data_IF_360081628786
#
_entry.id   IF_360081628786
#
_cell.length_a   1.000
_cell.length_b   1.000
_cell.length_c   1.000
_cell.angle_alpha   90.00
_cell.angle_beta   90.00
_cell.angle_gamma   90.00
#
_symmetry.space_group_name_H-M   'P 1'
#
loop_
_entity.id
_entity.type
_entity.pdbx_description
1 polymer ?
#
# COMPACT_ATOMS: atom_id res chain seq x y z
N UNK A 1 49.78 -1.34 2.03
CA UNK A 1 49.37 -0.38 1.10
C UNK A 1 49.21 1.29 1.63
N UNK A 2 49.43 1.68 -0.07
CA UNK A 2 49.48 2.46 0.36
C UNK A 2 47.96 3.82 0.04
N UNK A 3 47.19 5.07 0.41
CA UNK A 3 46.02 5.64 0.41
C UNK A 3 46.08 5.19 -0.87
N UNK A 4 46.65 5.50 -2.31
CA UNK A 4 45.81 5.29 -3.25
C UNK A 4 45.52 4.24 -3.57
N UNK A 5 45.71 2.86 -3.16
CA UNK A 5 45.64 1.67 -3.91
C UNK A 5 44.27 1.49 -2.79
N UNK A 6 43.57 2.22 -1.67
CA UNK A 6 42.89 2.22 -1.14
C UNK A 6 41.88 2.64 -1.30
N UNK A 7 42.20 3.74 -1.83
CA UNK A 7 41.09 4.77 -2.77
C UNK A 7 40.48 4.10 -3.68
N UNK A 8 41.31 3.66 -4.79
CA UNK A 8 40.85 2.75 -5.85
C UNK A 8 39.84 1.47 -5.37
N UNK A 9 40.32 0.96 -4.88
CA UNK A 9 39.95 -0.02 -4.39
C UNK A 9 38.48 0.02 -3.81
N UNK A 10 37.89 1.09 -3.01
CA UNK A 10 36.43 1.59 -2.65
C UNK A 10 35.86 2.29 -3.70
N UNK A 11 36.75 2.49 -4.77
CA UNK A 11 35.53 3.03 -5.87
C UNK A 11 35.37 2.13 -6.68
N UNK A 12 36.18 1.18 -6.73
CA UNK A 12 35.32 -0.29 -6.97
C UNK A 12 34.31 -1.05 -6.74
N UNK A 13 34.76 -1.06 -5.48
CA UNK A 13 33.61 -1.53 -4.58
C UNK A 13 32.22 -0.65 -5.12
N UNK A 14 32.07 0.88 -4.84
CA UNK A 14 31.04 1.39 -4.91
C UNK A 14 31.01 1.36 -5.90
N UNK A 15 31.75 1.05 -7.32
CA UNK A 15 31.02 1.19 -8.97
C UNK A 15 30.04 -0.27 -8.75
N UNK A 16 30.71 -1.20 -8.10
CA UNK A 16 29.70 -2.82 -8.01
C UNK A 16 28.69 -2.53 -7.58
N UNK A 17 28.53 -1.60 -5.90
CA UNK A 17 27.83 -1.38 -5.61
C UNK A 17 25.86 -0.78 -6.66
N UNK A 18 26.58 0.01 -7.19
CA UNK A 18 25.79 0.45 -7.60
C UNK A 18 25.71 0.16 -9.29
N UNK A 19 26.44 -0.66 -10.20
CA UNK A 19 26.15 -1.72 -11.45
C UNK A 19 25.55 -2.76 -10.93
N UNK A 20 25.72 -3.71 -10.15
CA UNK A 20 25.21 -5.11 -9.48
C UNK A 20 24.29 -4.93 -8.32
N UNK A 21 24.52 -4.67 -7.43
CA UNK A 21 23.20 -4.30 -5.63
C UNK A 21 22.71 -3.79 -5.85
N UNK A 22 22.74 -2.02 -6.88
CA UNK A 22 21.38 -1.56 -6.54
C UNK A 22 20.56 -1.93 -7.55
N UNK A 23 20.71 -2.02 -8.82
CA UNK A 23 20.22 -2.97 -10.05
C UNK A 23 19.34 -4.04 -10.27
N UNK A 24 20.12 -4.88 -9.70
CA UNK A 24 19.65 -5.95 -8.77
C UNK A 24 18.29 -6.27 -7.96
N UNK A 25 18.43 -5.13 -6.76
CA UNK A 25 17.51 -4.82 -5.49
C UNK A 25 16.14 -4.46 -6.35
N UNK A 26 16.60 -3.15 -7.45
CA UNK A 26 15.72 -2.58 -7.85
C UNK A 26 14.43 -3.69 -8.60
N UNK A 27 15.44 -4.26 -9.38
CA UNK A 27 14.49 -5.57 -10.27
C UNK A 27 13.85 -6.67 -9.12
N UNK A 28 14.77 -7.14 -7.70
CA UNK A 28 13.79 -7.80 -7.38
C UNK A 28 12.47 -7.39 -6.33
N UNK A 29 12.97 -5.98 -6.45
CA UNK A 29 11.60 -5.13 -5.35
C UNK A 29 10.51 -5.10 -6.85
N UNK A 30 10.90 -4.61 -7.50
CA UNK A 30 9.75 -4.65 -8.82
C UNK A 30 8.69 -6.01 -8.64
N UNK A 31 9.73 -6.39 -9.09
CA UNK A 31 8.85 -7.89 -9.32
C UNK A 31 7.75 -8.44 -7.93
N UNK A 32 8.96 -8.06 -6.73
CA UNK A 32 8.12 -8.29 -5.55
C UNK A 32 6.10 -7.48 -5.30
N UNK A 33 6.57 -6.23 -5.70
CA UNK A 33 5.49 -5.13 -6.04
C UNK A 33 4.58 -5.30 -6.90
N UNK A 34 4.93 -6.03 -8.06
CA UNK A 34 3.96 -6.79 -9.30
C UNK A 34 3.45 -7.84 -8.55
N UNK A 35 3.93 -8.89 -7.58
CA UNK A 35 3.29 -9.94 -6.81
C UNK A 35 2.59 -9.47 -6.16
N UNK A 36 2.81 -8.09 -5.26
CA UNK A 36 1.55 -7.46 -4.37
C UNK A 36 0.63 -7.18 -5.35
N UNK A 37 1.00 -6.22 -6.10
CA UNK A 37 -0.60 -6.16 -6.93
C UNK A 37 -1.10 -7.06 -7.92
N UNK A 38 -0.57 -8.26 -8.06
CA UNK A 38 -1.62 -9.61 -8.48
C UNK A 38 -2.32 -9.97 -7.41
N UNK A 39 -1.62 -10.39 -6.49
CA UNK A 39 -2.91 -10.86 -5.05
C UNK A 39 -3.26 -10.22 -4.77
N UNK A 40 -3.70 -8.66 -5.11
CA UNK A 40 -4.63 -8.00 -4.64
C UNK A 40 -5.51 -8.26 -5.73
N UNK A 41 -5.24 -8.11 -6.79
CA UNK A 41 -6.57 -8.07 -8.21
C UNK A 41 -7.64 -9.02 -7.81
N UNK A 42 -6.56 -10.45 -7.21
CA UNK A 42 -7.24 -11.47 -7.13
C UNK A 42 -7.70 -11.94 -6.18
N UNK A 43 -8.13 -10.83 -5.50
CA UNK A 43 -8.85 -10.88 -3.95
C UNK A 43 -10.25 -11.37 -3.80
N UNK A 44 -10.69 -12.09 -4.59
CA UNK A 44 -12.11 -12.79 -4.83
C UNK A 44 -12.46 -13.81 -3.88
N UNK A 45 -12.65 -12.78 -3.05
CA UNK A 45 -12.91 -13.78 -1.74
C UNK A 45 -14.10 -13.49 -1.23
N UNK A 46 -14.77 -14.54 -1.10
CA UNK A 46 -16.29 -14.61 -0.28
C UNK A 46 -15.90 -14.91 1.23
N UNK A 47 -15.37 -13.46 1.80
CA UNK A 47 -15.48 -13.10 3.03
C UNK A 47 -16.54 -13.29 4.22
N UNK A 48 -16.95 -14.08 5.23
CA UNK A 48 -17.45 -14.55 6.19
C UNK A 48 -16.55 -13.46 7.28
N UNK A 49 -17.11 -11.97 7.38
CA UNK A 49 -16.99 -10.80 8.49
C UNK A 49 -18.07 -11.50 9.76
N UNK A 50 -17.80 -11.71 10.46
CA UNK A 50 -18.45 -12.36 11.63
C UNK A 50 -17.57 -11.13 12.84
N UNK A 51 -18.84 -10.19 13.44
CA UNK A 51 -18.57 -9.81 14.47
C UNK A 51 -19.75 -10.48 15.41
N UNK A 52 -20.15 -10.14 17.05
CA UNK A 52 -20.58 -10.23 17.80
C UNK A 52 -21.99 -10.55 17.75
N UNK A 53 -22.53 -9.45 16.46
CA UNK A 53 -23.54 -9.01 16.39
C UNK A 53 -24.14 -9.07 14.87
N UNK A 54 -23.25 -9.40 14.13
CA UNK A 54 -23.02 -9.44 12.43
C UNK A 54 -22.24 -10.43 11.67
N UNK A 55 -23.17 -11.39 11.00
CA UNK A 55 -22.22 -11.94 9.90
C UNK A 55 -23.03 -11.34 8.74
N UNK A 56 -21.69 -11.32 7.90
CA UNK A 56 -21.91 -10.47 6.16
C UNK A 56 -20.97 -11.35 5.73
N UNK A 57 -22.03 -11.99 4.52
CA UNK A 57 -21.27 -12.69 3.33
C UNK A 57 -21.18 -11.01 2.39
N UNK A 58 -19.94 -11.36 2.02
CA UNK A 58 -19.25 -10.14 1.24
C UNK A 58 -18.20 -10.12 0.11
N UNK A 59 -18.52 -9.92 -1.34
CA UNK A 59 -17.72 -10.67 -2.36
C UNK A 59 -16.98 -9.21 -2.72
N UNK A 60 -15.62 -9.17 -3.04
CA UNK A 60 -15.05 -7.97 -3.51
C UNK A 60 -13.97 -8.18 -4.70
N UNK A 61 -14.06 -7.33 -5.80
CA UNK A 61 -13.18 -6.95 -7.08
C UNK A 61 -12.45 -6.36 -7.01
N UNK A 62 -11.48 -6.51 -6.61
CA UNK A 62 -10.17 -5.84 -6.44
C UNK A 62 -10.61 -4.86 -5.23
N UNK A 63 -9.94 -3.59 -5.27
CA UNK A 63 -10.73 -1.77 -4.88
C UNK A 63 -12.33 -2.08 -4.73
N UNK A 64 -13.00 -2.83 -4.71
CA UNK A 64 -14.68 -2.69 -4.91
C UNK A 64 -14.90 -3.93 -3.98
N UNK A 65 -16.15 -3.61 -2.81
CA UNK A 65 -17.08 -4.42 -2.34
C UNK A 65 -18.29 -4.32 -3.31
N UNK A 66 -18.44 -4.99 -4.59
CA UNK A 66 -19.49 -5.58 -5.40
C UNK A 66 -20.83 -6.12 -4.92
N UNK A 67 -20.57 -6.83 -3.42
CA UNK A 67 -21.91 -7.32 -3.09
C UNK A 67 -21.41 -7.75 -1.76
N UNK A 68 -22.60 -7.65 -0.89
CA UNK A 68 -22.64 -7.58 0.78
C UNK A 68 -24.07 -7.87 1.22
N UNK A 69 -23.98 -9.00 1.72
CA UNK A 69 -25.15 -9.33 2.49
C UNK A 69 -25.25 -9.93 3.52
N UNK A 70 -25.61 -8.77 4.53
CA UNK A 70 -25.27 -8.65 6.14
C UNK A 70 -26.93 -9.08 6.95
N UNK A 71 -26.16 -10.05 8.09
CA UNK A 71 -27.12 -10.68 8.70
C UNK A 71 -27.04 -9.66 10.40
N UNK A 72 -27.98 -8.84 10.72
CA UNK A 72 -27.58 -7.86 12.27
C UNK A 72 -28.69 -8.36 13.00
N UNK A 73 -27.71 -8.99 14.36
CA UNK A 73 -28.43 -9.14 15.16
C UNK A 73 -28.68 -7.96 16.34
N UNK A 74 -29.68 -7.54 16.12
CA UNK A 74 -30.18 -6.46 17.44
C UNK A 74 -30.57 -6.40 18.68
N UNK A 75 -29.94 -5.71 19.72
CA UNK A 75 -30.45 -5.97 21.28
C UNK A 75 -31.69 -6.53 21.56
N UNK A 76 -32.35 -7.07 21.06
CA UNK A 76 -33.81 -7.52 21.59
C UNK A 76 -34.08 -8.99 20.82
N UNK A 77 -33.14 -9.54 19.76
CA UNK A 77 -33.18 -10.46 18.88
C UNK A 77 -34.10 -9.98 17.39
N UNK A 78 -33.86 -8.77 17.05
CA UNK A 78 -34.47 -8.71 15.91
C UNK A 78 -33.34 -8.55 15.31
N UNK A 79 -33.79 -9.50 13.80
CA UNK A 79 -33.14 -10.15 12.62
C UNK A 79 -33.27 -9.28 11.29
N UNK A 80 -31.89 -8.32 11.11
CA UNK A 80 -31.98 -7.66 9.67
C UNK A 80 -31.13 -7.79 9.15
N UNK A 81 -32.05 -8.30 8.12
CA UNK A 81 -31.24 -8.96 6.86
C UNK A 81 -31.25 -8.02 5.46
N UNK A 82 -29.90 -7.23 5.03
CA UNK A 82 -29.59 -6.56 4.38
C UNK A 82 -28.56 -6.53 3.09
N UNK A 83 -29.21 -6.05 1.94
CA UNK A 83 -28.03 -6.22 1.16
C UNK A 83 -27.16 -4.87 0.34
N UNK A 84 -25.87 -4.75 0.10
CA UNK A 84 -25.28 -3.94 -0.61
C UNK A 84 -26.55 -3.47 -1.98
N UNK A 85 -26.73 -2.38 -2.26
CA UNK A 85 -27.82 -1.87 -3.16
C UNK A 85 -26.66 -1.26 -3.93
N UNK A 86 -25.90 -0.67 -3.84
CA UNK A 86 -24.53 -0.10 -4.50
C UNK A 86 -23.14 -0.62 -4.26
N UNK A 87 -22.35 -0.92 -5.09
CA UNK A 87 -20.83 -1.11 -5.17
C UNK A 87 -19.84 0.39 -4.02
N UNK A 88 -19.55 -0.51 -3.37
CA UNK A 88 -18.53 0.39 -2.18
C UNK A 88 -16.69 0.32 -3.03
N UNK A 89 -16.58 1.80 -2.64
CA UNK A 89 -15.15 1.64 -2.97
C UNK A 89 -14.11 1.59 -1.43
N UNK A 90 -12.92 0.89 -1.91
CA UNK A 90 -12.18 0.00 -0.52
C UNK A 90 -11.51 1.51 -0.29
N UNK A 91 -11.41 2.89 0.28
CA UNK A 91 -9.83 3.46 0.00
C UNK A 91 -8.44 3.12 -0.10
N UNK A 92 -8.46 2.43 1.10
CA UNK A 92 -7.10 2.03 1.26
C UNK A 92 -6.63 1.37 0.55
N UNK A 93 -7.60 0.87 -0.36
CA UNK A 93 -7.00 -0.38 -1.50
C UNK A 93 -6.70 0.99 -2.55
N UNK A 94 -6.98 1.73 -2.54
CA UNK A 94 -6.55 2.78 -4.10
C UNK A 94 -5.36 3.85 -3.38
N UNK A 95 -5.44 3.97 -2.01
CA UNK A 95 -4.32 4.39 -1.79
C UNK A 95 -2.91 3.49 -1.62
N UNK A 96 -3.13 2.03 -1.73
CA UNK A 96 -2.04 1.09 -1.24
C UNK A 96 -1.81 0.72 -2.72
N UNK A 97 -2.38 0.66 -4.23
CA UNK A 97 -2.27 0.81 -5.39
C UNK A 97 -1.72 1.80 -5.96
N UNK A 98 -2.11 3.20 -5.39
CA UNK A 98 -1.48 4.35 -5.94
C UNK A 98 0.27 4.38 -4.90
N UNK A 99 0.25 3.92 -4.42
CA UNK A 99 1.72 4.18 -4.14
C UNK A 99 2.63 3.03 -4.68
N UNK A 100 2.16 2.20 -4.77
CA UNK A 100 2.63 1.27 -5.30
C UNK A 100 3.35 1.24 -6.73
N UNK A 101 2.38 1.94 -7.31
CA UNK A 101 2.39 2.78 -8.97
C UNK A 101 3.76 3.39 -9.69
N UNK A 102 3.40 4.57 -7.93
CA UNK A 102 4.77 5.44 -8.18
C UNK A 102 5.97 5.28 -7.60
N UNK A 103 6.12 4.32 -6.72
CA UNK A 103 7.28 3.81 -6.64
C UNK A 103 7.55 2.75 -7.53
N UNK A 104 6.87 1.76 -8.16
CA UNK A 104 7.43 1.79 -9.65
C UNK A 104 8.31 2.36 -10.65
N UNK A 105 7.47 3.57 -10.55
CA UNK A 105 7.87 4.44 -12.28
C UNK A 105 9.26 4.98 -11.15
N UNK A 106 9.56 5.55 -9.88
CA UNK A 106 10.54 5.73 -9.34
C UNK A 106 11.73 4.81 -9.38
N UNK A 107 11.51 3.43 -8.99
CA UNK A 107 12.32 2.58 -9.17
C UNK A 107 12.99 2.36 -10.65
N UNK A 108 12.00 2.72 -11.58
CA UNK A 108 12.98 2.83 -13.45
C UNK A 108 13.29 4.17 -13.16
N UNK A 109 12.89 5.25 -12.84
CA UNK A 109 13.75 6.40 -12.81
C UNK A 109 15.02 6.44 -12.19
N UNK A 110 14.96 5.48 -11.50
CA UNK A 110 16.53 5.59 -10.57
C UNK A 110 17.23 4.49 -10.95
N UNK A 111 16.67 3.68 -11.82
CA UNK A 111 17.46 2.63 -12.62
C UNK A 111 18.07 3.45 -13.86
N UNK A 112 17.35 4.51 -14.80
CA UNK A 112 17.78 4.78 -15.95
C UNK A 112 18.88 5.89 -15.71
N UNK A 113 18.18 6.35 -15.09
CA UNK A 113 19.05 7.83 -14.11
C UNK A 113 20.75 7.22 -13.65
N UNK A 114 21.08 6.00 -12.92
CA UNK A 114 21.87 5.27 -12.98
C UNK A 114 22.78 5.18 -13.99
N UNK A 115 22.09 4.45 -14.65
CA UNK A 115 23.07 3.51 -16.37
C UNK A 115 23.31 5.07 -17.06
N UNK A 116 22.81 6.01 -16.74
CA UNK A 116 23.66 7.21 -17.65
C UNK A 116 24.69 7.93 -17.31
N UNK A 117 24.15 7.88 -15.91
CA UNK A 117 25.48 8.82 -15.08
C UNK A 117 26.62 8.16 -15.09
N UNK A 118 26.69 6.42 -14.54
CA UNK A 118 27.37 5.58 -15.02
C UNK A 118 28.43 5.69 -16.37
N UNK A 119 27.55 5.48 -17.37
CA UNK A 119 28.18 5.89 -18.55
C UNK A 119 28.82 7.10 -18.77
N UNK A 120 28.40 7.76 -18.51
CA UNK A 120 29.09 9.71 -18.31
C UNK A 120 30.29 9.22 -17.37
N UNK A 121 30.38 8.83 -16.30
CA UNK A 121 31.64 8.31 -15.41
C UNK A 121 32.53 7.80 -16.17
N UNK A 122 31.90 6.57 -16.98
CA UNK A 122 33.13 5.67 -18.08
C UNK A 122 33.52 6.53 -19.08
N UNK A 123 33.08 7.01 -19.36
CA UNK A 123 33.39 8.01 -20.94
C UNK A 123 33.52 9.04 -21.17
N UNK A 124 33.68 9.76 -19.71
CA UNK A 124 34.34 11.38 -19.18
C UNK A 124 35.68 11.07 -19.41
N UNK A 125 36.32 12.25 -20.32
CA UNK A 125 37.52 12.73 -20.33
C UNK A 125 38.42 13.01 -18.80
N UNK A 126 37.46 13.25 -17.69
CA UNK A 126 37.63 14.39 -16.67
C UNK A 126 38.68 13.56 -15.55
N UNK A 127 39.56 14.69 -15.24
CA UNK A 127 40.88 13.98 -14.65
C UNK A 127 40.58 14.32 -13.18
N UNK A 128 38.65 14.14 -12.86
CA UNK A 128 38.92 13.80 -11.33
C UNK A 128 38.99 12.64 -10.78
N UNK A 129 39.77 12.38 -9.54
CA UNK A 129 39.38 11.02 -9.41
C UNK A 129 38.05 10.28 -9.30
N UNK A 130 37.96 9.15 -9.51
CA UNK A 130 36.80 8.27 -9.82
C UNK A 130 36.04 8.36 -8.06
N UNK A 131 36.81 7.95 -7.06
CA UNK A 131 36.39 8.10 -6.01
C UNK A 131 35.41 9.69 -6.17
N UNK A 132 35.76 10.69 -6.59
CA UNK A 132 34.74 12.04 -6.19
C UNK A 132 33.98 12.20 -7.02
N UNK A 133 34.06 11.52 -8.14
CA UNK A 133 33.06 11.30 -8.68
C UNK A 133 31.65 10.20 -8.26
N UNK A 134 31.84 9.26 -7.91
CA UNK A 134 31.13 7.99 -7.55
C UNK A 134 30.67 8.55 -6.25
N UNK A 135 31.18 8.65 -5.28
CA UNK A 135 30.59 9.10 -3.67
C UNK A 135 29.26 9.87 -3.67
N UNK A 136 29.35 11.05 -4.40
CA UNK A 136 27.75 11.83 -4.13
C UNK A 136 26.74 10.64 -5.03
N UNK A 137 27.04 10.10 -5.97
CA UNK A 137 26.38 9.22 -6.87
C UNK A 137 26.11 8.36 -5.68
N UNK A 138 26.76 7.39 -5.23
CA UNK A 138 26.27 6.32 -4.12
C UNK A 138 25.40 6.73 -2.79
N UNK A 139 25.61 7.75 -2.55
CA UNK A 139 24.92 9.26 -1.69
C UNK A 139 23.48 9.43 -2.21
N UNK A 140 23.54 10.09 -3.33
CA UNK A 140 21.92 10.15 -3.67
C UNK A 140 20.97 8.52 -3.91
N UNK A 141 21.61 8.01 -4.52
CA UNK A 141 20.62 6.19 -4.41
C UNK A 141 20.66 5.54 -3.07
N UNK A 142 21.66 5.96 -2.11
CA UNK A 142 21.17 5.42 -0.90
C UNK A 142 20.00 6.25 -0.28
N UNK A 143 19.68 7.43 -0.74
CA UNK A 143 18.57 8.52 -0.54
C UNK A 143 17.34 8.39 -1.09
N UNK A 144 17.80 7.99 -2.16
CA UNK A 144 16.67 7.41 -3.20
C UNK A 144 15.92 6.17 -2.83
N UNK A 145 16.81 5.80 -2.53
CA UNK A 145 16.56 3.92 -2.41
C UNK A 145 15.50 4.18 -0.49
N UNK A 146 15.90 4.99 0.13
CA UNK A 146 15.65 5.31 1.17
C UNK A 146 14.09 5.53 1.40
N UNK A 147 14.21 6.72 0.51
CA UNK A 147 12.94 7.76 0.31
C UNK A 147 11.79 6.53 -0.36
N UNK A 148 12.00 5.42 -1.21
CA UNK A 148 11.33 4.30 -2.06
C UNK A 148 10.91 3.52 -0.61
N UNK A 149 11.79 3.11 0.04
CA UNK A 149 11.49 2.27 1.13
C UNK A 149 10.48 2.80 2.26
N UNK A 150 10.45 4.09 2.50
CA UNK A 150 9.69 4.91 3.91
C UNK A 150 8.27 5.13 3.11
N UNK A 151 8.04 5.35 1.73
CA UNK A 151 6.81 5.19 0.68
C UNK A 151 6.32 3.71 1.08
N UNK A 152 6.48 2.91 0.14
CA UNK A 152 6.55 1.25 0.68
C UNK A 152 5.44 0.80 1.83
N UNK A 153 6.56 1.26 3.16
CA UNK A 153 6.13 1.05 4.28
C UNK A 153 4.85 2.05 5.32
N UNK A 154 4.71 3.38 4.30
CA UNK A 154 3.49 3.83 4.43
C UNK A 154 2.36 3.26 3.73
N UNK A 155 2.38 3.23 2.52
CA UNK A 155 1.46 1.82 1.78
C UNK A 155 0.81 0.81 2.48
N UNK A 156 1.66 0.18 2.36
CA UNK A 156 1.89 -1.03 3.54
C UNK A 156 1.16 -0.86 4.62
N UNK A 157 1.14 0.55 5.54
CA UNK A 157 0.38 0.36 6.69
C UNK A 157 -1.15 0.72 6.32
N UNK A 158 -1.40 1.64 5.49
CA UNK A 158 -2.64 1.78 4.65
C UNK A 158 -3.30 0.39 4.52
N UNK A 159 -2.86 -0.81 4.37
CA UNK A 159 -4.04 -1.88 4.05
C UNK A 159 -3.44 -3.33 5.24
N UNK A 160 -2.26 -2.84 6.39
CA UNK A 160 -1.82 -3.09 7.37
C UNK A 160 -2.31 -2.94 8.56
N UNK A 161 -3.12 -1.85 8.60
CA UNK A 161 -3.30 -1.27 10.16
C UNK A 161 -5.22 -0.92 9.56
N UNK A 162 -6.12 -1.32 10.66
CA UNK A 162 -7.44 -0.44 10.42
C UNK A 162 -7.62 0.78 9.99
N UNK A 163 -8.75 0.84 9.07
CA UNK A 163 -8.95 2.43 8.80
C UNK A 163 -9.06 3.83 9.86
N UNK A 164 -8.65 4.63 9.48
CA UNK A 164 -8.15 5.83 10.27
C UNK A 164 -9.54 6.50 10.47
N UNK A 165 -10.66 6.07 9.93
CA UNK A 165 -11.95 6.70 10.15
C UNK A 165 -12.34 7.24 11.63
N UNK A 166 -12.58 8.27 12.15
CA UNK A 166 -12.68 8.35 13.08
C UNK A 166 -13.88 9.01 13.30
N UNK A 167 -14.76 8.54 14.12
CA UNK A 167 -16.22 8.91 14.65
C UNK A 167 -15.85 10.24 14.88
N UNK A 168 -17.39 10.88 14.15
CA UNK A 168 -18.16 10.31 13.46
C UNK A 168 -18.29 10.04 11.91
N UNK A 169 -18.18 9.04 11.66
CA UNK A 169 -18.62 8.91 9.89
C UNK A 169 -18.91 9.86 9.56
N UNK A 170 -18.45 10.11 8.46
CA UNK A 170 -19.26 10.87 7.45
C UNK A 170 -20.56 10.46 7.06
N UNK A 171 -21.91 11.23 7.20
CA UNK A 171 -22.79 10.76 6.65
C UNK A 171 -23.10 10.02 5.29
N UNK A 172 -22.00 10.31 4.37
CA UNK A 172 -21.85 9.57 3.22
C UNK A 172 -20.69 8.41 3.24
N UNK A 173 -21.43 7.78 3.89
CA UNK A 173 -21.06 6.10 3.96
C UNK A 173 -21.26 5.81 2.51
N UNK A 174 -20.45 5.55 1.28
CA UNK A 174 -21.48 4.94 -0.04
C UNK A 174 -22.35 3.62 0.08
N UNK A 175 -22.12 3.23 1.50
CA UNK A 175 -22.75 1.88 1.90
C UNK A 175 -24.51 2.14 1.70
N UNK A 176 -25.08 2.31 0.41
CA UNK A 176 -26.63 1.97 0.70
C UNK A 176 -27.34 0.43 0.64
N UNK A 177 -27.80 0.31 1.64
CA UNK A 177 -28.59 -0.99 1.86
C UNK A 177 -29.79 -1.07 1.65
N UNK A 178 -29.99 -2.02 1.14
CA UNK A 178 -31.76 -2.71 0.86
C UNK A 178 -32.24 -3.94 1.55
N UNK A 179 -33.02 -3.91 2.18
CA UNK A 179 -33.63 -2.92 2.96
C UNK A 179 -32.72 -2.09 3.82
N UNK A 180 -32.82 -0.62 4.46
CA UNK A 180 -32.11 0.41 4.64
C UNK A 180 -31.58 -0.28 6.39
N UNK A 181 -30.71 0.06 6.88
CA UNK A 181 -30.14 0.09 7.95
C UNK A 181 -31.12 0.47 8.78
N UNK A 182 -31.60 0.20 10.26
CA UNK A 182 -31.83 1.16 10.96
C UNK A 182 -30.91 1.67 11.32
N UNK A 183 -31.50 3.19 11.86
CA UNK A 183 -31.07 4.90 11.56
C UNK A 183 -29.99 4.95 13.12
N UNK A 184 -29.98 4.01 13.50
CA UNK A 184 -29.27 3.76 15.07
C UNK A 184 -27.66 3.14 14.29
N UNK A 185 -27.46 2.16 13.41
CA UNK A 185 -26.73 1.46 13.11
C UNK A 185 -25.73 1.55 12.01
N UNK A 186 -24.75 1.61 12.11
CA UNK A 186 -23.64 1.83 11.08
C UNK A 186 -22.60 0.82 10.59
N UNK A 187 -22.63 0.41 9.43
CA UNK A 187 -21.77 -0.56 8.89
C UNK A 187 -20.63 0.07 7.77
N UNK A 188 -19.09 -0.33 8.27
CA UNK A 188 -18.07 -0.43 7.47
C UNK A 188 -17.13 -1.32 7.24
N UNK A 189 -16.55 -1.66 6.15
CA UNK A 189 -15.84 -2.24 5.52
C UNK A 189 -14.39 -1.81 5.50
N UNK A 190 -13.27 -2.10 5.99
CA UNK A 190 -12.16 -1.96 6.20
C UNK A 190 -11.09 -2.80 5.76
N UNK A 191 -9.82 -2.69 4.71
CA UNK A 191 -8.72 -3.87 5.32
C UNK A 191 -7.54 -3.94 6.17
N UNK A 192 -7.59 -4.87 7.19
CA UNK A 192 -6.51 -4.97 8.29
C UNK A 192 -5.96 -6.34 7.77
N UNK A 193 -4.66 -5.94 7.52
CA UNK A 193 -3.93 -6.91 7.47
C UNK A 193 -4.07 -8.00 6.04
N UNK A 194 -4.46 -7.25 4.86
CA UNK A 194 -4.82 -7.95 3.88
C UNK A 194 -5.66 -9.06 3.84
N UNK A 195 -7.11 -8.61 4.88
CA UNK A 195 -8.34 -9.07 4.84
C UNK A 195 -9.44 -8.59 5.12
N UNK A 196 -10.46 -8.36 4.63
CA UNK A 196 -11.57 -7.32 5.06
C UNK A 196 -12.11 -7.51 6.03
N UNK A 197 -12.20 -6.19 6.98
CA UNK A 197 -12.58 -6.29 7.84
C UNK A 197 -14.37 -5.71 7.94
N UNK A 198 -15.67 -6.07 8.48
CA UNK A 198 -16.41 -5.87 8.36
C UNK A 198 -16.91 -5.30 9.40
N UNK A 199 -17.77 -4.14 10.38
CA UNK A 199 -17.19 -3.94 11.58
C UNK A 199 -18.94 -3.33 11.83
N UNK A 200 -19.79 -3.43 12.77
CA UNK A 200 -21.01 -3.31 12.47
C UNK A 200 -20.95 -2.25 14.25
N UNK A 201 -21.41 -0.74 13.95
CA UNK A 201 -21.62 0.04 15.23
C UNK A 201 -23.06 0.37 15.53
N UNK A 202 -23.05 -0.11 17.08
CA UNK A 202 -24.83 0.50 17.05
C UNK A 202 -24.64 1.66 18.33
N UNK A 203 -25.32 2.84 17.55
CA UNK A 203 -25.28 3.86 18.54
C UNK A 203 -26.41 3.95 19.53
N UNK A 204 -26.20 4.17 21.02
CA UNK A 204 -27.60 4.76 21.58
C UNK A 204 -27.97 5.79 21.34
N UNK A 205 -29.48 5.59 21.25
CA UNK A 205 -30.10 7.05 20.84
C UNK A 205 -29.68 8.42 22.24
N UNK A 206 -29.62 8.94 21.17
CA UNK A 206 -28.82 10.26 21.92
C UNK A 206 -30.19 10.41 22.67
N UNK A 207 -30.07 10.04 24.34
CA UNK A 207 -30.91 11.27 25.11
C UNK A 207 -31.27 12.41 24.47
N UNK A 208 -32.17 12.89 24.26
CA UNK A 208 -31.83 14.55 24.06
C UNK A 208 -32.73 15.05 25.77
N UNK A 209 -32.13 15.67 26.15
CA UNK A 209 -32.42 16.24 27.34
C UNK A 209 -32.48 17.57 27.12
#
# INVERSE_FOLDING_TARGET
>A
MGIPEEEAELAQEMVHYLTHDVMTLLRKAKSQLEDAERRWTRMEALEEATGKSMKANVKIDGHLVVEADIEVNLRRGYLVNSKLHQACVLDQMLEFHRVLQLQYRRMEQVASALRKQLSLIQGGTDHAPLLQQIAPLVSEIVAELGAISRELRTGGNAVRLPSTRRFPYSSQLDHHFVPPLPSDMLVDFSVHQARLVGDSHLFPPSIVT
#
